data_IF_004971486686
#
_entry.id   IF_004971486686
#
_cell.length_a   1.000
_cell.length_b   1.000
_cell.length_c   1.000
_cell.angle_alpha   90.00
_cell.angle_beta   90.00
_cell.angle_gamma   90.00
#
_symmetry.space_group_name_H-M   'P 1'
#
loop_
_entity.id
_entity.type
_entity.pdbx_description
1 polymer ?
#
# COMPACT_ATOMS: atom_id res chain seq x y z
N UNK A 1 46.36 -68.18 13.20
CA UNK A 1 44.91 -68.68 12.42
C UNK A 1 44.22 -67.69 12.58
N UNK A 2 43.80 -67.41 11.47
CA UNK A 2 42.96 -67.37 10.14
C UNK A 2 43.25 -66.25 8.91
N UNK A 3 44.07 -67.44 8.12
CA UNK A 3 44.35 -66.88 6.70
C UNK A 3 42.63 -66.36 6.11
N UNK A 4 43.33 -65.46 5.27
CA UNK A 4 42.57 -65.64 3.58
C UNK A 4 42.86 -64.32 3.01
N UNK A 5 43.96 -64.56 1.92
CA UNK A 5 43.48 -63.82 0.37
C UNK A 5 42.64 -62.64 0.09
N UNK A 6 43.71 -61.82 -0.17
CA UNK A 6 43.62 -60.79 -1.16
C UNK A 6 43.22 -60.72 -2.61
N UNK A 7 42.32 -60.31 -3.21
CA UNK A 7 41.63 -60.10 -4.56
C UNK A 7 41.24 -58.77 -5.48
N UNK A 8 41.84 -58.88 -6.18
CA UNK A 8 41.85 -57.30 -7.07
C UNK A 8 40.40 -56.76 -6.97
N UNK A 9 40.73 -55.67 -6.65
CA UNK A 9 39.88 -54.22 -7.54
C UNK A 9 40.86 -53.31 -8.32
N UNK A 10 40.69 -53.07 -9.47
CA UNK A 10 41.33 -51.76 -10.17
C UNK A 10 40.08 -50.95 -10.23
N UNK A 11 40.57 -49.80 -9.94
CA UNK A 11 40.32 -48.36 -9.72
C UNK A 11 41.03 -47.37 -10.93
N UNK A 12 40.23 -46.94 -12.10
CA UNK A 12 41.43 -45.91 -12.84
C UNK A 12 41.38 -44.45 -12.75
N UNK A 13 42.05 -44.01 -12.61
CA UNK A 13 42.31 -42.43 -12.20
C UNK A 13 41.38 -41.49 -12.99
N UNK A 14 40.31 -40.59 -13.00
CA UNK A 14 40.04 -39.53 -14.06
C UNK A 14 39.31 -38.55 -13.05
N UNK A 15 40.73 -37.40 -12.85
CA UNK A 15 40.73 -36.40 -12.36
C UNK A 15 40.14 -35.02 -13.85
N UNK A 16 38.99 -34.54 -13.11
CA UNK A 16 38.52 -33.39 -13.96
C UNK A 16 38.43 -32.47 -12.48
N UNK A 17 39.17 -31.15 -12.23
CA UNK A 17 38.52 -29.69 -12.15
C UNK A 17 37.54 -29.62 -11.45
N UNK A 18 36.19 -29.09 -10.57
CA UNK A 18 35.36 -28.35 -10.62
C UNK A 18 36.07 -26.97 -10.24
N UNK A 19 35.64 -26.12 -11.57
CA UNK A 19 36.55 -24.59 -11.45
C UNK A 19 34.65 -23.75 -10.94
N UNK A 20 34.64 -23.41 -9.85
CA UNK A 20 33.82 -22.46 -9.17
C UNK A 20 33.79 -21.09 -9.80
N UNK A 21 32.62 -20.91 -10.74
CA UNK A 21 31.94 -19.62 -10.16
C UNK A 21 31.34 -19.06 -10.00
N UNK A 22 30.83 -18.56 -9.07
CA UNK A 22 30.16 -17.51 -8.53
C UNK A 22 30.32 -16.12 -9.06
N UNK A 23 29.05 -15.77 -10.33
CA UNK A 23 28.90 -13.86 -10.11
C UNK A 23 27.35 -14.16 -9.78
N UNK A 24 26.64 -13.44 -8.65
CA UNK A 24 26.31 -13.00 -8.73
C UNK A 24 25.39 -12.09 -9.40
N UNK A 25 24.39 -11.99 -10.17
CA UNK A 25 24.12 -10.59 -10.52
C UNK A 25 22.56 -10.75 -10.29
N UNK A 26 22.13 -9.81 -9.12
CA UNK A 26 20.92 -9.74 -8.84
C UNK A 26 20.52 -8.53 -10.02
N UNK A 27 19.61 -8.71 -11.09
CA UNK A 27 18.86 -8.11 -11.56
C UNK A 27 17.62 -7.31 -10.59
N UNK A 28 17.93 -6.32 -10.74
CA UNK A 28 16.62 -5.65 -9.86
C UNK A 28 15.91 -5.34 -11.52
N UNK A 29 14.97 -6.36 -11.68
CA UNK A 29 13.85 -5.85 -12.75
C UNK A 29 13.05 -4.66 -12.37
N UNK A 30 13.53 -3.65 -12.81
CA UNK A 30 12.60 -2.31 -13.43
C UNK A 30 11.52 -2.98 -13.92
N UNK A 31 10.91 -3.44 -13.64
CA UNK A 31 9.37 -4.07 -14.65
C UNK A 31 9.22 -2.70 -15.37
N UNK A 32 9.42 -2.67 -17.06
CA UNK A 32 9.07 -1.28 -17.30
C UNK A 32 7.78 -2.08 -18.07
N UNK A 33 6.91 -1.40 -17.32
CA UNK A 33 4.96 -1.65 -17.56
C UNK A 33 4.62 -1.39 -18.60
N UNK A 34 4.47 -2.21 -19.05
CA UNK A 34 3.48 -1.53 -20.70
C UNK A 34 2.76 -0.75 -19.93
N UNK A 35 2.58 0.38 -20.89
CA UNK A 35 1.30 0.84 -20.28
C UNK A 35 0.54 1.61 -22.31
N UNK A 36 0.75 0.82 -23.07
CA UNK A 36 0.51 0.58 -24.49
C UNK A 36 -0.45 -0.79 -24.49
N UNK A 37 -1.77 -0.31 -23.93
CA UNK A 37 -2.73 -0.98 -23.62
C UNK A 37 -3.51 -1.38 -24.80
N UNK A 38 -3.95 -2.43 -24.79
CA UNK A 38 -4.91 -2.70 -26.19
C UNK A 38 -5.99 -2.21 -26.10
N UNK A 39 -6.64 -1.54 -27.39
CA UNK A 39 -7.87 -0.86 -27.21
C UNK A 39 -8.77 -1.41 -26.58
N UNK A 40 -9.55 -1.24 -25.60
CA UNK A 40 -10.76 -1.88 -24.88
C UNK A 40 -11.94 -0.46 -24.38
N UNK A 41 -12.94 -1.13 -25.04
CA UNK A 41 -14.49 -0.82 -24.67
C UNK A 41 -14.92 -0.80 -23.06
N UNK A 42 -13.94 0.50 -22.70
CA UNK A 42 -14.26 0.89 -21.46
C UNK A 42 -15.90 1.44 -21.25
N UNK A 43 -16.52 0.95 -19.91
CA UNK A 43 -17.81 1.14 -19.54
C UNK A 43 -17.48 2.57 -18.60
N UNK A 44 -16.22 2.98 -18.18
CA UNK A 44 -16.43 4.64 -18.08
C UNK A 44 -16.17 5.79 -18.50
N UNK A 45 -16.35 5.33 -20.01
CA UNK A 45 -16.21 6.87 -20.81
C UNK A 45 -17.50 6.96 -21.01
N UNK A 46 -18.36 6.00 -21.39
CA UNK A 46 -19.89 5.53 -21.93
C UNK A 46 -20.52 6.28 -20.68
N UNK A 47 -20.46 6.02 -19.44
CA UNK A 47 -21.01 6.08 -18.21
C UNK A 47 -20.27 7.87 -17.90
N UNK A 48 -19.53 8.03 -18.16
CA UNK A 48 -18.91 9.72 -17.75
C UNK A 48 -18.33 10.36 -17.05
N UNK A 49 -17.81 8.67 -16.39
CA UNK A 49 -16.60 8.30 -15.09
C UNK A 49 -15.28 9.05 -15.52
N UNK A 50 -15.36 8.71 -17.09
CA UNK A 50 -13.88 9.41 -17.43
C UNK A 50 -13.89 10.45 -18.87
N UNK A 51 -13.75 11.58 -18.56
CA UNK A 51 -14.04 12.12 -19.76
C UNK A 51 -13.18 13.13 -20.20
N UNK A 52 -12.82 13.64 -21.35
CA UNK A 52 -11.57 14.61 -22.24
C UNK A 52 -12.66 16.49 -21.64
N UNK A 53 -11.35 16.88 -21.30
CA UNK A 53 -11.31 18.98 -21.14
C UNK A 53 -10.75 19.52 -21.58
N UNK A 54 -10.20 19.88 -22.27
CA UNK A 54 -8.96 21.18 -22.86
C UNK A 54 -7.45 19.97 -23.00
N UNK A 55 -8.02 19.17 -23.60
CA UNK A 55 -6.83 18.20 -23.82
C UNK A 55 -5.86 17.42 -22.88
N UNK A 56 -6.91 17.09 -21.91
CA UNK A 56 -6.41 16.85 -20.51
C UNK A 56 -7.90 15.41 -20.17
N UNK A 57 -7.59 14.40 -19.85
CA UNK A 57 -8.29 13.26 -19.49
C UNK A 57 -8.51 13.54 -18.28
N UNK A 58 -10.27 13.22 -17.35
CA UNK A 58 -10.23 13.16 -15.93
C UNK A 58 -10.77 12.04 -15.61
N UNK A 59 -10.79 11.65 -14.46
CA UNK A 59 -11.44 10.89 -13.90
C UNK A 59 -12.60 11.71 -13.07
N UNK A 60 -14.21 11.15 -12.76
CA UNK A 60 -15.04 12.09 -11.68
C UNK A 60 -14.61 11.66 -10.72
N UNK A 61 -14.57 12.23 -9.80
CA UNK A 61 -14.25 12.24 -8.58
C UNK A 61 -15.64 12.70 -7.51
N UNK A 62 -16.74 12.64 -7.75
CA UNK A 62 -17.80 12.58 -7.37
C UNK A 62 -19.24 13.89 -7.55
N UNK A 63 -20.09 14.20 -6.77
CA UNK A 63 -21.06 14.83 -7.03
C UNK A 63 -21.22 16.62 -7.29
N UNK A 64 -19.99 16.85 -6.77
CA UNK A 64 -19.48 17.60 -6.60
C UNK A 64 -18.96 17.96 -8.19
N UNK A 65 -18.97 19.19 -9.26
CA UNK A 65 -18.74 19.61 -10.20
C UNK A 65 -17.38 19.73 -10.22
N UNK A 66 -16.28 20.45 -9.31
CA UNK A 66 -15.42 21.22 -9.21
C UNK A 66 -13.99 19.99 -9.22
N UNK A 67 -15.05 18.46 -8.35
CA UNK A 67 -14.22 17.47 -7.91
C UNK A 67 -13.89 16.54 -8.90
N UNK A 68 -12.43 16.22 -9.26
CA UNK A 68 -11.72 15.61 -10.65
C UNK A 68 -10.64 15.35 -10.27
N UNK A 69 -10.16 13.80 -10.52
CA UNK A 69 -9.08 13.44 -10.52
C UNK A 69 -8.31 13.77 -11.99
N UNK A 70 -7.23 14.21 -12.35
CA UNK A 70 -6.39 14.33 -13.50
C UNK A 70 -5.63 13.03 -13.83
N UNK A 71 -6.04 11.91 -14.79
CA UNK A 71 -5.58 11.19 -15.25
C UNK A 71 -4.94 11.21 -16.42
N UNK A 72 -4.79 11.95 -17.17
CA UNK A 72 -3.42 12.50 -18.55
C UNK A 72 -2.54 11.62 -18.61
N UNK A 73 -2.15 11.63 -17.60
CA UNK A 73 -0.59 10.99 -17.65
C UNK A 73 -0.66 9.55 -17.15
N UNK A 74 -2.05 9.33 -16.80
CA UNK A 74 -1.98 7.55 -15.87
C UNK A 74 -1.47 6.22 -16.64
N UNK A 75 -0.49 5.61 -15.83
CA UNK A 75 -0.47 4.22 -16.35
C UNK A 75 -1.57 2.95 -15.88
N UNK A 76 -2.81 2.99 -15.75
CA UNK A 76 -3.40 2.44 -15.15
C UNK A 76 -4.62 2.13 -16.84
N UNK A 77 -5.08 1.05 -17.16
CA UNK A 77 -5.68 0.65 -18.05
C UNK A 77 -7.43 1.01 -17.39
N UNK A 78 -7.62 1.78 -18.15
CA UNK A 78 -9.05 2.51 -17.72
C UNK A 78 -10.04 0.75 -17.37
N UNK A 79 -10.04 -0.10 -18.89
CA UNK A 79 -10.85 -1.24 -18.74
C UNK A 79 -10.65 -2.42 -17.17
N UNK A 80 -9.81 -2.47 -16.82
CA UNK A 80 -9.93 -2.68 -15.33
C UNK A 80 -10.23 -1.92 -13.80
N UNK A 81 -10.46 -0.41 -13.89
CA UNK A 81 -11.20 0.02 -12.84
C UNK A 81 -12.49 -0.82 -12.71
N UNK A 82 -12.81 -0.67 -11.25
CA UNK A 82 -14.04 -0.88 -10.45
C UNK A 82 -14.33 0.44 -9.83
N UNK A 83 -15.83 0.16 -9.46
CA UNK A 83 -16.80 1.26 -9.08
C UNK A 83 -16.10 2.75 -9.57
N UNK A 84 -16.13 3.62 -8.21
CA UNK A 84 -16.90 5.21 -9.06
C UNK A 84 -17.63 5.68 -7.97
N UNK A 85 -16.92 4.94 -6.75
CA UNK A 85 -18.16 5.54 -5.91
C UNK A 85 -18.08 7.33 -5.27
N UNK A 86 -16.42 7.78 -5.86
CA UNK A 86 -16.22 9.34 -5.80
C UNK A 86 -15.45 9.64 -4.61
N UNK A 87 -14.58 10.89 -4.34
CA UNK A 87 -13.86 10.85 -3.10
C UNK A 87 -14.53 11.02 -2.12
N UNK A 88 -13.67 10.95 -0.79
CA UNK A 88 -14.57 11.02 0.27
C UNK A 88 -15.53 9.91 0.69
N UNK A 89 -16.19 9.15 -0.45
CA UNK A 89 -17.51 8.16 0.16
C UNK A 89 -16.79 7.35 1.03
N UNK A 90 -15.55 7.29 1.94
CA UNK A 90 -14.83 6.45 2.79
C UNK A 90 -13.99 7.51 3.56
N UNK A 91 -14.29 8.05 4.38
CA UNK A 91 -13.03 9.47 4.95
C UNK A 91 -12.34 8.67 5.34
N UNK A 92 -10.79 8.98 5.25
CA UNK A 92 -9.91 9.02 5.96
C UNK A 92 -9.71 9.20 7.28
N UNK A 93 -9.24 8.51 8.46
CA UNK A 93 -9.19 9.28 9.75
C UNK A 93 -7.87 9.71 9.69
N UNK A 94 -8.13 10.99 10.38
CA UNK A 94 -7.09 12.43 10.51
C UNK A 94 -6.43 12.70 11.72
N UNK A 95 -7.25 12.10 12.53
CA UNK A 95 -6.82 12.11 14.25
C UNK A 95 -7.08 11.21 15.13
N UNK A 96 -6.59 9.89 15.05
CA UNK A 96 -7.03 8.55 15.43
C UNK A 96 -6.74 8.74 16.79
N UNK A 97 -7.84 8.20 17.68
CA UNK A 97 -7.93 8.18 19.12
C UNK A 97 -7.72 6.40 19.23
N UNK A 98 -7.48 6.24 20.77
CA UNK A 98 -7.10 5.09 21.33
C UNK A 98 -7.68 4.72 22.49
N UNK A 99 -7.21 3.80 22.54
CA UNK A 99 -8.30 2.62 23.96
C UNK A 99 -6.66 1.92 24.74
N UNK A 100 -6.91 1.83 26.01
CA UNK A 100 -5.39 0.82 26.30
C UNK A 100 -6.19 -0.76 25.50
N UNK A 101 -4.87 -1.83 25.70
CA UNK A 101 -5.02 -3.01 25.24
C UNK A 101 -6.17 -3.63 26.43
N UNK A 102 -5.96 -3.09 28.01
CA UNK A 102 -6.30 -3.91 28.99
C UNK A 102 -8.35 -3.71 28.57
N UNK A 103 -8.71 -2.90 28.29
CA UNK A 103 -9.58 -2.02 28.05
C UNK A 103 -10.84 -2.98 27.34
N UNK A 104 -9.95 -3.16 25.99
CA UNK A 104 -10.48 -4.51 24.60
C UNK A 104 -9.84 -5.57 24.71
N UNK A 105 -9.26 -6.60 25.68
CA UNK A 105 -8.95 -7.37 25.35
C UNK A 105 -9.21 -8.84 25.35
N UNK A 106 -10.56 -8.62 25.48
CA UNK A 106 -12.20 -10.04 24.97
C UNK A 106 -12.42 -9.38 23.72
N UNK A 107 -12.38 -8.29 22.90
CA UNK A 107 -12.98 -7.72 21.94
C UNK A 107 -12.88 -8.52 20.74
N UNK A 108 -11.55 -8.87 20.31
CA UNK A 108 -11.06 -9.88 19.05
C UNK A 108 -11.06 -11.26 19.30
N UNK A 109 -10.90 -12.24 18.12
CA UNK A 109 -10.78 -13.35 18.15
C UNK A 109 -9.13 -13.24 18.50
N UNK A 110 -8.46 -14.35 19.46
CA UNK A 110 -7.02 -14.35 19.33
C UNK A 110 -6.26 -14.72 17.91
N UNK A 111 -7.08 -15.19 16.40
CA UNK A 111 -6.68 -14.66 15.63
C UNK A 111 -6.47 -13.46 14.34
N UNK A 112 -6.90 -12.49 15.02
CA UNK A 112 -7.27 -11.30 14.51
C UNK A 112 -6.16 -10.67 13.96
N UNK A 113 -5.85 -10.37 12.74
CA UNK A 113 -4.43 -9.83 12.82
C UNK A 113 -4.68 -8.46 12.70
N UNK A 114 -3.16 -7.68 12.99
CA UNK A 114 -3.13 -6.54 13.43
C UNK A 114 -2.59 -5.90 12.81
N UNK A 115 -2.46 -4.62 12.29
CA UNK A 115 -1.20 -4.05 12.18
C UNK A 115 -0.61 -3.51 13.79
N UNK A 116 1.08 -3.50 13.92
CA UNK A 116 1.66 -2.88 14.90
C UNK A 116 2.30 -1.66 14.92
N UNK A 117 2.48 -0.70 14.97
CA UNK A 117 3.33 0.44 14.72
C UNK A 117 4.21 0.37 16.16
N UNK A 118 5.10 0.63 16.11
CA UNK A 118 6.55 0.75 17.20
C UNK A 118 6.88 2.04 17.19
N UNK A 119 6.71 2.10 18.36
CA UNK A 119 7.40 3.38 18.96
C UNK A 119 7.97 3.81 19.94
N UNK A 120 8.91 4.63 20.29
CA UNK A 120 9.30 4.97 21.44
C UNK A 120 8.37 4.96 23.16
N UNK A 121 7.53 6.04 22.47
CA UNK A 121 6.63 6.14 23.36
C UNK A 121 5.40 4.96 23.95
N UNK A 122 4.43 4.53 22.56
CA UNK A 122 3.65 3.88 22.99
C UNK A 122 3.39 2.88 21.33
N UNK A 123 3.18 1.66 22.04
CA UNK A 123 2.80 0.76 20.29
C UNK A 123 1.61 1.10 20.40
N UNK A 124 1.09 0.70 18.97
CA UNK A 124 -0.19 1.46 18.14
C UNK A 124 -0.69 0.41 17.50
N UNK A 125 -1.68 -0.30 17.66
CA UNK A 125 -2.03 -1.48 17.15
C UNK A 125 -3.56 -0.75 16.41
N UNK A 126 -4.07 -1.37 15.35
CA UNK A 126 -4.77 -1.48 14.57
C UNK A 126 -5.47 -2.64 13.85
N UNK A 127 -6.35 -3.52 14.90
CA UNK A 127 -6.96 -4.44 14.36
C UNK A 127 -7.70 -4.52 12.95
N UNK A 128 -7.47 -5.53 11.87
CA UNK A 128 -7.98 -5.09 10.85
C UNK A 128 -9.41 -5.13 10.59
N UNK A 129 -10.22 -5.86 11.74
CA UNK A 129 -12.14 -5.74 11.73
C UNK A 129 -11.87 -3.99 11.85
N UNK A 130 -11.37 -3.27 12.27
CA UNK A 130 -11.39 -1.56 12.80
C UNK A 130 -11.13 -1.02 11.59
N UNK A 131 -9.74 -1.35 11.10
CA UNK A 131 -9.69 -0.85 9.54
C UNK A 131 -10.50 -1.09 8.87
N UNK A 132 -11.29 -1.94 8.88
CA UNK A 132 -12.17 -2.19 6.93
C UNK A 132 -12.98 -0.62 7.17
N UNK A 133 -13.52 0.02 8.00
CA UNK A 133 -14.25 1.51 7.89
C UNK A 133 -13.34 1.84 7.67
N UNK A 134 -12.31 2.56 7.94
CA UNK A 134 -11.55 3.60 7.37
C UNK A 134 -10.78 2.83 6.02
N UNK A 135 -9.77 2.22 5.98
CA UNK A 135 -9.08 1.94 4.94
C UNK A 135 -7.94 2.61 4.95
N UNK A 136 -8.00 4.01 5.31
CA UNK A 136 -6.55 5.26 5.69
C UNK A 136 -6.62 5.67 6.47
N UNK A 137 -5.99 5.32 7.10
CA UNK A 137 -5.06 6.54 8.39
C UNK A 137 -4.30 7.34 8.56
N UNK A 138 -4.26 8.74 8.59
CA UNK A 138 -3.37 9.38 8.61
C UNK A 138 -2.95 9.51 10.13
N UNK A 139 -1.78 9.51 10.47
CA UNK A 139 -0.96 9.50 11.63
C UNK A 139 -0.10 9.88 11.74
N UNK A 140 0.15 10.29 13.52
CA UNK A 140 1.58 10.75 13.85
C UNK A 140 2.24 9.90 14.43
N UNK A 141 3.43 9.21 13.96
CA UNK A 141 4.22 8.37 15.38
C UNK A 141 4.99 8.72 15.47
N UNK A 142 5.76 9.06 17.03
CA UNK A 142 7.11 10.00 17.58
C UNK A 142 7.46 10.96 16.10
N UNK A 143 6.82 12.07 16.08
CA UNK A 143 6.81 13.41 14.68
C UNK A 143 7.00 12.54 13.19
N UNK A 144 6.69 11.18 13.31
CA UNK A 144 7.11 10.61 12.30
C UNK A 144 5.44 10.46 11.50
N UNK A 145 5.09 11.44 10.26
CA UNK A 145 3.80 11.31 9.28
C UNK A 145 3.59 9.72 8.54
N UNK A 146 2.91 8.80 9.35
CA UNK A 146 2.63 7.97 8.68
C UNK A 146 1.38 7.88 8.24
N UNK A 147 1.22 6.88 7.22
CA UNK A 147 -0.21 6.40 6.69
C UNK A 147 -0.45 4.98 6.86
N UNK A 148 -1.47 4.66 7.63
CA UNK A 148 -1.58 3.13 7.99
C UNK A 148 -3.20 2.76 6.83
N UNK A 149 -2.88 1.80 6.30
CA UNK A 149 -3.71 1.33 5.47
C UNK A 149 -4.29 -0.10 5.23
N UNK A 150 -5.31 -0.34 5.24
CA UNK A 150 -5.70 -1.68 4.73
C UNK A 150 -6.67 -1.78 3.90
N UNK A 151 -6.47 -2.68 2.68
CA UNK A 151 -7.75 -2.64 1.79
C UNK A 151 -8.07 -4.06 1.97
N UNK A 152 -9.18 -4.22 2.37
CA UNK A 152 -9.74 -6.46 2.41
C UNK A 152 -10.19 -6.89 1.14
N UNK A 153 -9.92 -6.06 0.10
CA UNK A 153 -9.91 -6.85 -1.22
C UNK A 153 -8.67 -7.54 -1.72
N UNK A 154 -7.74 -6.99 -1.14
CA UNK A 154 -6.06 -7.49 -1.56
C UNK A 154 -5.71 -7.90 -0.86
N UNK A 155 -6.16 -8.45 0.99
CA UNK A 155 -5.78 -8.62 2.00
C UNK A 155 -3.97 -7.45 2.66
N UNK A 156 -4.66 -6.03 1.54
CA UNK A 156 -2.92 -5.32 2.06
C UNK A 156 -3.05 -4.75 3.50
N UNK A 157 -2.44 -4.92 4.06
CA UNK A 157 -1.95 -4.20 5.49
C UNK A 157 -0.23 -3.79 4.95
N UNK A 158 -0.49 -2.27 5.25
CA UNK A 158 1.11 -1.86 5.51
C UNK A 158 0.70 -0.66 5.97
N UNK A 159 1.87 0.59 6.19
CA UNK A 159 2.60 1.46 6.63
C UNK A 159 2.88 2.26 5.82
N UNK A 160 2.87 3.63 5.71
CA UNK A 160 3.98 4.07 5.00
C UNK A 160 4.36 5.71 5.26
N UNK A 161 5.39 6.32 4.76
CA UNK A 161 5.67 7.60 4.93
C UNK A 161 4.60 8.28 4.54
N UNK A 162 5.02 9.82 5.13
CA UNK A 162 3.62 10.75 4.41
C UNK A 162 4.71 11.71 4.13
N UNK A 163 5.51 11.72 4.30
CA UNK A 163 6.89 12.65 3.74
C UNK A 163 7.41 12.27 2.15
N UNK A 164 6.77 13.86 1.48
CA UNK A 164 7.47 13.43 0.09
C UNK A 164 7.72 15.39 -0.17
N UNK A 165 8.76 15.25 -0.52
CA UNK A 165 9.29 16.55 -1.67
C UNK A 165 9.36 17.71 -0.64
N UNK A 166 9.54 17.59 1.00
CA UNK A 166 9.26 18.31 1.91
C UNK A 166 8.09 18.82 2.33
N UNK A 167 7.18 18.20 2.34
CA UNK A 167 5.54 17.65 2.33
C UNK A 167 5.15 16.84 2.99
N UNK A 168 4.08 17.13 3.86
CA UNK A 168 3.27 16.10 4.85
C UNK A 168 2.27 15.69 4.01
N UNK A 169 1.96 14.99 3.14
CA UNK A 169 0.59 14.68 2.73
C UNK A 169 -0.27 13.71 3.21
N UNK A 170 -1.25 14.42 2.79
CA UNK A 170 -2.73 13.11 3.60
C UNK A 170 -3.31 12.74 2.46
N UNK A 171 -3.48 11.71 2.76
CA UNK A 171 -4.12 10.28 1.64
C UNK A 171 -5.96 9.84 2.00
N UNK A 172 -6.09 9.99 0.90
CA UNK A 172 -7.38 9.07 1.38
C UNK A 172 -7.51 8.31 -0.07
N UNK A 173 -9.64 7.90 0.15
CA UNK A 173 -9.86 6.88 -0.91
C UNK A 173 -10.03 7.86 -2.14
N UNK A 174 -10.29 7.20 -3.44
CA UNK A 174 -10.40 7.92 -4.52
C UNK A 174 -11.73 7.17 -4.61
N UNK A 175 -12.40 6.13 -4.38
CA UNK A 175 -13.77 5.59 -4.44
C UNK A 175 -13.98 4.26 -5.53
N UNK A 176 -12.68 3.92 -6.26
CA UNK A 176 -12.34 3.12 -7.27
C UNK A 176 -11.45 2.43 -6.63
N UNK A 177 -11.49 1.43 -7.25
CA UNK A 177 -10.38 -0.07 -7.20
C UNK A 177 -9.92 -0.70 -8.64
N UNK A 178 -8.72 -1.18 -8.41
CA UNK A 178 -8.14 -1.48 -9.45
C UNK A 178 -7.82 -3.13 -9.49
N UNK A 179 -7.82 -3.38 -10.57
CA UNK A 179 -6.95 -5.00 -11.00
C UNK A 179 -6.27 -4.74 -11.78
N UNK A 180 -5.18 -6.01 -12.05
CA UNK A 180 -4.22 -5.77 -12.86
C UNK A 180 -3.78 -7.66 -13.05
N UNK A 181 -4.35 -8.42 -13.80
CA UNK A 181 -4.41 -9.84 -14.18
C UNK A 181 -2.49 -10.13 -13.19
N UNK A 182 -1.82 -9.46 -13.79
CA UNK A 182 -0.40 -9.82 -13.66
C UNK A 182 0.45 -9.34 -12.09
N UNK A 183 0.02 -8.78 -11.97
CA UNK A 183 -0.29 -8.04 -10.30
C UNK A 183 -0.85 -8.44 -9.28
N UNK A 184 -0.22 -9.13 -8.18
CA UNK A 184 -1.10 -9.51 -6.47
C UNK A 184 -1.93 -11.17 -7.34
N UNK A 185 -1.75 -11.19 -8.47
CA UNK A 185 -2.83 -12.71 -9.37
C UNK A 185 -4.21 -11.80 -9.51
N UNK A 186 -4.13 -10.94 -9.56
CA UNK A 186 -5.93 -10.17 -10.01
C UNK A 186 -6.56 -9.81 -8.93
N UNK A 187 -5.66 -9.58 -7.75
CA UNK A 187 -7.03 -8.94 -6.39
C UNK A 187 -7.04 -7.51 -7.15
N UNK A 188 -8.29 -7.10 -6.58
CA UNK A 188 -8.87 -5.41 -6.01
C UNK A 188 -8.45 -5.13 -5.01
N UNK A 189 -7.22 -3.57 -5.89
CA UNK A 189 -7.06 -3.00 -4.15
C UNK A 189 -7.71 -1.74 -4.44
N UNK A 190 -7.84 -0.92 -3.61
CA UNK A 190 -8.37 0.82 -3.99
C UNK A 190 -7.28 1.53 -4.41
N UNK A 191 -7.73 2.20 -5.39
CA UNK A 191 -6.67 3.59 -5.31
C UNK A 191 -6.75 4.58 -4.63
N UNK A 192 -5.57 4.88 -4.12
CA UNK A 192 -5.42 6.08 -3.43
C UNK A 192 -5.43 7.62 -4.24
N UNK A 193 -5.73 8.67 -3.55
CA UNK A 193 -5.26 9.75 -3.87
C UNK A 193 -4.68 10.75 -2.58
N UNK A 194 -3.87 11.76 -2.53
CA UNK A 194 -3.00 12.34 -1.90
C UNK A 194 -3.93 13.65 -1.86
N UNK A 195 -4.65 14.58 -0.80
CA UNK A 195 -5.19 15.62 -1.18
C UNK A 195 -4.46 16.49 -1.40
N UNK A 196 -3.16 16.48 -1.14
CA UNK A 196 -2.43 17.88 -1.08
C UNK A 196 -1.78 18.02 -2.55
N UNK A 197 -1.05 17.07 -3.51
CA UNK A 197 -0.93 17.39 -4.85
C UNK A 197 -1.94 16.55 -5.98
N UNK A 198 -3.23 16.22 -5.26
CA UNK A 198 -3.83 15.48 -6.47
C UNK A 198 -3.25 14.20 -7.06
N UNK A 199 -2.40 13.54 -6.82
CA UNK A 199 -1.43 12.61 -7.30
C UNK A 199 -2.20 10.92 -7.11
N UNK A 200 -2.57 9.98 -7.99
CA UNK A 200 -3.78 8.78 -7.67
C UNK A 200 -2.37 7.94 -7.46
N UNK A 201 -2.69 7.17 -6.33
CA UNK A 201 -1.30 5.90 -5.85
C UNK A 201 -2.07 4.72 -5.88
N UNK A 202 -1.52 3.48 -6.61
CA UNK A 202 -1.69 2.24 -6.75
C UNK A 202 -0.88 1.01 -5.62
N UNK A 203 -1.34 0.74 -4.26
CA UNK A 203 -0.33 0.39 -3.16
C UNK A 203 0.11 -1.13 -3.74
N UNK A 204 -0.47 -1.61 -4.72
CA UNK A 204 -0.22 -3.32 -5.25
C UNK A 204 1.74 -2.99 -5.83
N UNK A 205 1.61 -1.53 -6.34
CA UNK A 205 2.74 -1.47 -6.87
C UNK A 205 4.03 -0.40 -6.33
N UNK A 206 3.38 0.24 -5.42
CA UNK A 206 3.80 1.05 -4.63
C UNK A 206 4.18 2.05 -5.28
N UNK A 207 3.35 2.74 -5.53
CA UNK A 207 3.66 3.68 -6.59
C UNK A 207 2.52 4.82 -7.06
N UNK A 208 2.80 6.50 -7.31
CA UNK A 208 2.09 7.06 -7.70
C UNK A 208 1.74 7.15 -9.49
N UNK A 209 0.67 6.75 -9.84
CA UNK A 209 0.01 6.71 -11.20
C UNK A 209 -0.23 7.71 -11.80
N UNK A 210 -0.64 8.86 -11.00
CA UNK A 210 -0.68 9.35 -12.21
C UNK A 210 -0.46 11.03 -11.56
N UNK A 211 -0.63 12.16 -11.93
CA UNK A 211 -0.91 13.73 -11.23
C UNK A 211 1.13 14.52 -10.74
N UNK A 212 1.23 15.08 -10.30
CA UNK A 212 2.39 15.81 -9.67
C UNK A 212 3.47 14.93 -8.84
N UNK A 213 3.03 13.68 -8.58
CA UNK A 213 3.98 12.81 -8.15
C UNK A 213 4.37 11.68 -8.31
N UNK A 214 3.30 12.18 -9.86
CA UNK A 214 3.59 10.66 -11.00
C UNK A 214 4.70 9.86 -10.97
N UNK A 215 5.20 8.61 -11.35
CA UNK A 215 6.63 7.58 -10.76
C UNK A 215 6.86 7.67 -9.55
N UNK A 216 6.81 8.58 -8.75
CA UNK A 216 7.07 8.40 -7.28
C UNK A 216 6.67 7.05 -7.10
N UNK A 217 7.65 6.34 -5.72
CA UNK A 217 7.08 5.33 -4.85
C UNK A 217 6.56 5.87 -3.63
N UNK A 218 5.54 4.78 -3.56
CA UNK A 218 4.77 5.20 -2.20
C UNK A 218 5.91 4.01 -1.21
N UNK A 219 6.57 4.61 -0.30
CA UNK A 219 7.24 4.58 0.33
C UNK A 219 6.90 3.75 1.83
N UNK A 220 7.32 2.54 1.82
CA UNK A 220 6.41 1.96 3.44
C UNK A 220 7.91 2.67 3.97
N UNK A 221 6.79 2.57 5.46
CA UNK A 221 7.71 3.02 6.77
C UNK A 221 8.40 1.88 6.95
N UNK A 222 9.87 2.29 7.78
CA UNK A 222 11.27 1.51 7.68
C UNK A 222 10.26 0.31 8.82
N UNK A 223 10.83 -0.89 8.27
CA UNK A 223 10.58 -2.21 8.27
C UNK A 223 10.47 -2.75 9.78
N UNK A 224 11.59 -2.14 10.47
CA UNK A 224 12.40 -2.15 11.86
C UNK A 224 10.96 -1.59 12.69
N UNK A 225 9.90 -0.86 12.11
CA UNK A 225 8.71 0.03 13.00
C UNK A 225 7.76 -0.97 13.15
N UNK A 226 7.33 -1.53 12.64
CA UNK A 226 6.01 -1.81 12.25
C UNK A 226 6.11 -3.23 11.61
N UNK A 227 5.08 -4.38 12.17
CA UNK A 227 4.98 -5.93 11.42
C UNK A 227 3.18 -5.85 12.14
N UNK A 228 2.64 -7.25 11.07
CA UNK A 228 1.46 -7.84 11.07
C UNK A 228 1.81 -8.70 12.33
N UNK A 229 0.74 -8.61 12.95
CA UNK A 229 0.59 -10.00 14.10
C UNK A 229 -0.60 -9.98 14.51
N UNK A 230 -1.09 -11.57 15.28
CA UNK A 230 -2.06 -12.30 15.82
C UNK A 230 -2.50 -11.41 17.51
N UNK A 231 -4.15 -11.25 17.41
CA UNK A 231 -3.94 -10.87 18.59
C UNK A 231 -3.84 -11.38 19.86
N UNK A 232 -3.94 -12.41 19.73
CA UNK A 232 -2.88 -13.58 20.93
C UNK A 232 -1.67 -12.76 21.28
N UNK A 233 -0.67 -12.66 20.32
CA UNK A 233 0.80 -12.61 20.46
C UNK A 233 0.92 -11.04 21.47
N UNK A 234 -0.02 -10.13 20.96
CA UNK A 234 0.19 -8.53 21.29
C UNK A 234 -0.42 -8.57 22.51
N UNK A 235 -1.33 -9.61 22.83
CA UNK A 235 -1.99 -9.37 23.86
C UNK A 235 -0.61 -9.96 25.28
N UNK A 236 0.63 -10.63 24.75
CA UNK A 236 1.54 -11.34 25.41
C UNK A 236 2.64 -9.94 25.68
N UNK A 237 2.80 -9.79 24.19
CA UNK A 237 4.28 -9.24 24.05
C UNK A 237 3.95 -7.43 24.63
N UNK A 238 2.56 -7.12 24.24
CA UNK A 238 2.15 -5.49 24.39
C UNK A 238 1.17 -5.36 25.21
N UNK A 239 1.09 -5.64 26.78
CA UNK A 239 0.51 -5.29 27.40
C UNK A 239 -0.14 -3.88 28.31
N UNK A 240 1.02 -3.09 27.33
CA UNK A 240 0.56 -1.54 27.21
C UNK A 240 0.21 -0.87 26.08
N UNK A 241 0.10 -1.61 24.79
CA UNK A 241 -0.12 -1.11 23.95
C UNK A 241 -1.51 -0.48 23.90
N UNK A 242 -1.56 0.81 22.88
CA UNK A 242 -2.94 1.28 22.79
C UNK A 242 -3.63 0.82 21.43
N UNK A 243 -4.69 0.45 21.62
CA UNK A 243 -5.47 -0.33 20.18
C UNK A 243 -6.28 0.70 20.04
N UNK A 244 -6.87 1.17 18.28
CA UNK A 244 -7.27 2.44 17.77
C UNK A 244 -8.92 1.56 18.39
N UNK A 245 -9.52 3.22 18.70
CA UNK A 245 -10.77 2.95 19.14
C UNK A 245 -11.79 2.50 17.68
N UNK A 246 -13.09 2.08 18.09
CA UNK A 246 -13.82 1.50 16.84
C UNK A 246 -14.69 2.36 17.15
N UNK A 247 -15.19 3.07 15.45
CA UNK A 247 -16.31 3.36 15.44
C UNK A 247 -16.00 5.34 15.87
N UNK A 248 -15.00 5.97 15.37
CA UNK A 248 -14.37 7.05 15.42
C UNK A 248 -15.15 8.06 13.90
N UNK A 249 -15.88 9.05 14.04
CA UNK A 249 -16.64 9.61 13.18
C UNK A 249 -15.57 10.78 13.37
N UNK A 250 -15.31 11.09 11.52
CA UNK A 250 -14.55 12.55 12.15
C UNK A 250 -14.98 13.20 10.67
N UNK A 251 -15.50 14.54 10.97
CA UNK A 251 -16.04 15.47 9.40
C UNK A 251 -15.13 15.01 8.64
N UNK A 252 -14.90 14.98 7.22
CA UNK A 252 -14.34 15.66 6.16
C UNK A 252 -14.05 16.97 6.09
N UNK A 253 -12.77 17.22 6.29
CA UNK A 253 -12.07 18.40 6.50
C UNK A 253 -13.04 19.59 5.21
N UNK A 254 -13.50 20.47 5.28
CA UNK A 254 -13.86 21.16 3.70
C UNK A 254 -12.47 21.66 3.30
N UNK A 255 -11.51 22.08 3.25
CA UNK A 255 -10.42 22.30 2.48
C UNK A 255 -8.77 21.97 3.14
N UNK A 256 -7.94 21.56 2.32
CA UNK A 256 -7.20 20.87 2.22
C UNK A 256 -5.91 21.77 1.71
N UNK A 257 -4.63 21.62 1.91
CA UNK A 257 -3.39 22.38 0.93
C UNK A 257 -3.18 21.86 -0.27
N UNK A 258 -3.21 22.94 -1.41
CA UNK A 258 -3.13 21.70 -3.09
C UNK A 258 -1.92 22.87 -3.15
N UNK A 259 -0.46 21.98 -3.13
CA UNK A 259 0.86 21.89 -3.18
C UNK A 259 0.89 21.97 -4.94
N UNK A 260 1.13 22.59 -5.82
CA UNK A 260 1.09 23.24 -7.45
C UNK A 260 2.95 22.07 -7.58
N UNK A 261 3.28 21.38 -8.45
CA UNK A 261 4.61 20.41 -8.90
C UNK A 261 5.42 21.86 -8.70
N UNK A 262 5.36 23.23 -9.12
CA UNK A 262 6.03 24.32 -8.61
C UNK A 262 6.78 24.11 -7.30
N UNK A 263 6.29 23.89 -6.51
CA UNK A 263 6.42 23.88 -5.20
C UNK A 263 7.10 22.46 -4.42
N UNK A 264 6.87 21.20 -4.86
CA UNK A 264 7.41 19.81 -4.72
C UNK A 264 9.03 20.17 -4.82
N UNK A 265 9.56 20.14 -3.86
CA UNK A 265 11.03 19.54 -3.72
C UNK A 265 11.60 18.41 -3.77
N UNK A 266 11.35 17.70 -5.01
CA UNK A 266 11.78 16.34 -4.46
C UNK A 266 13.45 15.93 -5.08
N UNK A 267 14.22 16.90 -4.94
CA UNK A 267 15.25 16.98 -5.28
C UNK A 267 16.56 16.71 -4.24
#
# INVERSE_FOLDING_TARGET
MRFLSLLLVLSMFMACSDDTEQITQTQEEESVRNTDWDPCDSPYRDQGYIYERNNQTYLWAGEDSTWHFNITDWELNECNLKYGLGRESFPALMDPQYVNISDVTNKYADSEQCLVLYSVNTTKVYPYQDMIRYEVINEVSDGSPVMIAYCVLADLGAIYTRNYCGHTLTFALTGYTYYEPEVWGGLDAFVLWDRDTESLWWPLIDKAISGNLHGTLLEKHDEGNWEILRWSEIKERFPSAQVIQSGQDQPVPSDYPRIPSTQLNCN
#
